data_IF_645273169653
#
_entry.id   IF_645273169653
#
_cell.length_a   1.000
_cell.length_b   1.000
_cell.length_c   1.000
_cell.angle_alpha   90.00
_cell.angle_beta   90.00
_cell.angle_gamma   90.00
#
_symmetry.space_group_name_H-M   'P 1'
#
loop_
_entity.id
_entity.type
_entity.pdbx_description
1 polymer ?
#
# COMPACT_ATOMS: atom_id res chain seq x y z
N UNK A 1 11.73 0.04 -0.52
CA UNK A 1 10.11 1.27 -0.66
C UNK A 1 10.22 1.51 -1.52
N UNK A 2 9.49 0.99 -2.66
CA UNK A 2 9.33 1.54 -4.17
C UNK A 2 8.47 2.73 -4.51
N UNK A 3 6.95 3.14 -3.68
CA UNK A 3 5.85 3.87 -3.66
C UNK A 3 5.15 3.99 -2.58
N UNK A 4 4.70 4.88 -2.64
CA UNK A 4 3.86 5.10 -1.35
C UNK A 4 2.52 6.02 -1.97
N UNK A 5 1.21 5.50 -1.71
CA UNK A 5 0.33 6.12 -2.24
C UNK A 5 -1.15 6.14 -0.95
N UNK A 6 -2.17 7.15 -1.28
CA UNK A 6 -3.67 6.59 -1.17
C UNK A 6 -4.30 6.01 -1.66
N UNK A 7 -4.96 4.74 -1.34
CA UNK A 7 -5.79 4.21 -1.49
C UNK A 7 -6.95 4.93 -2.06
N UNK A 8 -7.54 4.59 -3.83
CA UNK A 8 -8.54 4.95 -4.27
C UNK A 8 -10.06 4.52 -3.50
N UNK A 9 -10.18 3.55 -3.32
CA UNK A 9 -11.16 2.62 -2.86
C UNK A 9 -11.12 2.88 -1.12
N UNK A 10 -10.27 3.68 -0.35
CA UNK A 10 -10.12 3.39 0.63
C UNK A 10 -9.39 5.00 1.35
N UNK A 11 -10.72 6.32 1.16
CA UNK A 11 -10.19 7.84 1.57
C UNK A 11 -9.36 7.66 2.79
N UNK A 12 -8.52 7.91 3.22
CA UNK A 12 -7.72 7.50 4.79
C UNK A 12 -6.74 6.36 4.72
N UNK A 13 -6.59 5.42 3.44
CA UNK A 13 -5.49 4.73 3.68
C UNK A 13 -4.43 5.23 2.82
N UNK A 14 -2.81 4.74 3.26
CA UNK A 14 -2.16 4.62 2.32
C UNK A 14 -1.51 3.27 2.12
N UNK A 15 -1.08 3.31 0.90
CA UNK A 15 -0.20 1.77 0.97
C UNK A 15 1.20 2.20 0.33
N UNK A 16 2.09 1.13 0.98
CA UNK A 16 3.35 1.42 0.90
C UNK A 16 3.83 0.17 0.03
N UNK A 17 4.35 0.47 -0.69
CA UNK A 17 4.99 -0.88 -2.24
C UNK A 17 6.48 -1.03 -1.70
N UNK A 18 6.99 -2.32 -1.64
CA UNK A 18 8.31 -2.65 -1.01
C UNK A 18 8.27 -4.05 -2.74
N UNK A 19 9.62 -3.79 -2.70
CA UNK A 19 9.67 -5.20 -3.36
C UNK A 19 10.90 -5.66 -2.89
N UNK A 20 11.15 -7.09 -2.94
CA UNK A 20 11.63 -8.02 -1.92
C UNK A 20 11.70 -9.50 -3.21
N UNK A 21 13.24 -9.45 -3.22
CA UNK A 21 13.65 -10.79 -3.97
C UNK A 21 12.94 -11.24 -5.62
N UNK A 22 12.71 -9.91 -5.90
CA UNK A 22 11.80 -9.49 -7.41
C UNK A 22 10.22 -10.15 -7.36
N UNK A 23 9.89 -9.80 -6.13
CA UNK A 23 8.46 -9.46 -5.43
C UNK A 23 7.85 -8.52 -5.27
N UNK A 24 6.88 -7.82 -5.44
CA UNK A 24 6.49 -6.82 -4.80
C UNK A 24 5.31 -7.01 -3.81
N UNK A 25 5.08 -6.48 -2.75
CA UNK A 25 4.28 -6.24 -1.59
C UNK A 25 4.18 -5.39 -1.22
N UNK A 26 2.59 -5.13 -0.57
CA UNK A 26 1.81 -3.77 -0.38
C UNK A 26 1.72 -3.48 1.43
N UNK A 27 2.25 -2.46 2.04
CA UNK A 27 1.84 -2.96 3.34
C UNK A 27 0.59 -1.13 3.62
N UNK A 28 -0.34 -1.57 3.65
CA UNK A 28 -1.14 -0.87 4.22
C UNK A 28 -1.49 -0.23 5.23
N UNK A 29 -1.22 1.09 5.58
CA UNK A 29 -1.50 1.95 6.62
C UNK A 29 -2.48 2.95 6.71
N UNK A 30 -2.93 3.04 7.76
CA UNK A 30 -4.29 3.68 8.36
C UNK A 30 -3.62 5.22 8.60
N UNK A 31 -4.45 6.00 8.08
CA UNK A 31 -3.93 7.57 7.55
C UNK A 31 -3.31 8.26 8.83
N UNK A 32 -2.42 9.03 9.21
CA UNK A 32 -1.92 9.81 10.19
C UNK A 32 -2.92 10.57 10.71
N UNK A 33 -3.97 11.13 10.09
CA UNK A 33 -5.08 11.82 10.86
C UNK A 33 -5.55 11.29 12.53
N UNK A 34 -5.13 9.71 12.97
CA UNK A 34 -5.29 10.00 13.79
C UNK A 34 -4.24 9.94 15.10
N UNK A 35 -3.92 10.95 16.46
CA UNK A 35 -2.37 10.80 16.53
C UNK A 35 -1.77 9.55 17.21
N UNK A 36 -2.60 8.29 17.17
CA UNK A 36 -1.81 7.09 17.09
C UNK A 36 -1.07 6.77 15.87
N UNK A 37 0.38 6.47 16.55
CA UNK A 37 1.30 5.72 15.56
C UNK A 37 0.61 4.96 14.19
N UNK A 38 1.09 5.29 13.27
CA UNK A 38 0.84 4.63 11.47
C UNK A 38 0.97 3.09 11.47
N UNK A 39 -0.38 2.66 12.28
CA UNK A 39 -0.44 1.03 12.75
C UNK A 39 -0.59 0.72 11.49
N UNK A 40 0.31 -0.46 10.56
CA UNK A 40 -0.05 -1.54 9.59
C UNK A 40 -1.26 -2.27 9.54
N UNK A 41 -2.16 -1.86 8.83
CA UNK A 41 -3.52 -2.78 8.82
C UNK A 41 -3.64 -3.66 8.38
N UNK A 42 -2.68 -3.54 6.97
CA UNK A 42 -2.62 -5.11 6.30
C UNK A 42 -1.85 -5.23 5.34
N UNK A 43 -1.22 -6.10 5.13
CA UNK A 43 -0.28 -7.00 4.49
C UNK A 43 -0.82 -7.37 3.20
N UNK A 44 -0.37 -7.21 2.01
CA UNK A 44 -0.92 -7.77 1.10
C UNK A 44 0.22 -8.75 0.31
N UNK A 45 -0.27 -9.65 0.12
CA UNK A 45 0.43 -11.11 -0.92
C UNK A 45 1.22 -10.59 -1.82
N UNK A 46 2.29 -11.18 -2.07
CA UNK A 46 3.39 -11.04 -3.05
C UNK A 46 2.74 -11.12 -4.20
N UNK A 47 3.11 -10.15 -5.28
CA UNK A 47 2.91 -9.72 -6.86
C UNK A 47 3.89 -9.90 -7.47
N UNK A 48 4.11 -10.75 -8.62
CA UNK A 48 4.78 -10.63 -9.44
C UNK A 48 5.24 -9.31 -10.30
N UNK A 49 4.55 -8.43 -9.93
CA UNK A 49 4.44 -7.24 -10.99
C UNK A 49 4.17 -6.30 -10.26
N UNK A 50 4.50 -4.92 -10.19
CA UNK A 50 4.25 -4.03 -9.72
C UNK A 50 2.63 -3.07 -10.14
N UNK A 51 2.42 -3.51 -11.77
CA UNK A 51 1.36 -3.04 -12.04
C UNK A 51 0.42 -4.12 -11.99
N UNK A 52 0.37 -5.26 -11.18
CA UNK A 52 -1.03 -6.09 -10.88
C UNK A 52 -1.34 -6.02 -9.36
N UNK A 53 -0.15 -5.62 -8.80
CA UNK A 53 -0.34 -4.62 -6.99
C UNK A 53 -1.48 -3.53 -7.34
N UNK A 54 -1.01 -2.56 -8.14
CA UNK A 54 -1.40 -1.43 -8.21
C UNK A 54 -2.94 -1.25 -9.07
N UNK A 55 -3.35 -2.42 -9.74
CA UNK A 55 -4.47 -3.01 -10.63
C UNK A 55 -5.50 -2.70 -9.00
N UNK A 56 -5.20 -3.95 -8.31
CA UNK A 56 -5.20 -4.37 -7.05
C UNK A 56 -6.13 -3.63 -6.16
N UNK A 57 -5.04 -2.49 -6.13
CA UNK A 57 -4.76 -1.57 -5.05
C UNK A 57 -5.11 -0.19 -6.10
N UNK A 58 -5.62 0.52 -6.80
CA UNK A 58 -5.59 1.91 -7.75
C UNK A 58 -5.43 3.41 -5.91
N UNK A 59 -4.63 3.58 -7.07
CA UNK A 59 -3.98 5.43 -6.06
C UNK A 59 -5.17 6.23 -6.57
N UNK A 60 -4.84 6.44 -5.62
CA UNK A 60 -6.57 7.92 -5.47
C UNK A 60 -5.34 9.06 -6.04
N UNK A 61 -5.64 9.39 -7.34
CA UNK A 61 -4.63 10.54 -7.74
C UNK A 61 -4.63 11.68 -7.34
#
# INVERSE_FOLDING_TARGET
MIERYQLLNEPGRTICIFEKSGKYFGHILKDRTDKAPAKLVFETPRYDSLDALKAEYPSMA
#
